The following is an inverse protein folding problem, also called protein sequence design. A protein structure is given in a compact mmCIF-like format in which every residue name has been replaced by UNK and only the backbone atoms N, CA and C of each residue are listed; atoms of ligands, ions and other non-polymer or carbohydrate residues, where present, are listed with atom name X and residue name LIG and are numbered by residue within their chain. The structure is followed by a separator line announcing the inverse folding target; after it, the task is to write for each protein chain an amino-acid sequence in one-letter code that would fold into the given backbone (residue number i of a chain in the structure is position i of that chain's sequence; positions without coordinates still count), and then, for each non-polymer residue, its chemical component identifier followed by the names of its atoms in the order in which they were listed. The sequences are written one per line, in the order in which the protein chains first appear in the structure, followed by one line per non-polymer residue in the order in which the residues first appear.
data_IF_785319762030
#
_entry.id   IF_785319762030
#
_cell.length_a   1.000
_cell.length_b   1.000
_cell.length_c   1.000
_cell.angle_alpha   90.00
_cell.angle_beta   90.00
_cell.angle_gamma   90.00
#
_symmetry.space_group_name_H-M   'P 1'
#
loop_
_entity.id
_entity.type
_entity.pdbx_description
1 polymer ?
#
# COMPACT_ATOMS: atom_id res chain seq x y z
N UNK A 1 20.63 10.49 -43.56
CA UNK A 1 19.72 9.93 -43.34
C UNK A 1 18.52 10.96 -42.75
N UNK A 2 17.50 10.71 -43.64
CA UNK A 2 16.30 11.54 -43.28
C UNK A 2 15.38 10.87 -42.43
N UNK A 3 14.79 11.29 -40.96
CA UNK A 3 13.87 10.87 -40.00
C UNK A 3 12.27 11.79 -40.31
N UNK A 4 11.43 11.33 -41.12
CA UNK A 4 10.54 12.14 -40.41
C UNK A 4 9.59 12.25 -39.79
N UNK A 5 8.99 13.44 -39.23
CA UNK A 5 8.24 13.33 -37.60
C UNK A 5 6.87 13.07 -37.80
N UNK A 6 6.52 12.55 -36.48
CA UNK A 6 4.96 12.36 -36.46
C UNK A 6 3.86 13.60 -36.69
N UNK A 7 2.95 13.76 -37.67
CA UNK A 7 1.68 14.50 -38.15
C UNK A 7 1.01 14.55 -36.57
N UNK A 8 0.31 15.84 -36.06
CA UNK A 8 -0.69 16.28 -35.32
C UNK A 8 -2.06 16.23 -36.30
N UNK A 9 -2.56 15.12 -35.49
CA UNK A 9 -4.36 15.33 -35.50
C UNK A 9 -4.95 16.14 -35.20
N UNK A 10 -5.25 17.59 -36.01
CA UNK A 10 -6.45 18.12 -35.12
C UNK A 10 -7.71 17.56 -35.20
N UNK A 11 -8.51 17.48 -34.33
CA UNK A 11 -10.03 16.80 -34.39
C UNK A 11 -10.82 17.64 -33.76
N UNK A 12 -11.05 18.97 -34.10
CA UNK A 12 -12.21 20.11 -33.27
C UNK A 12 -13.55 19.40 -33.64
N UNK A 13 -14.39 19.31 -33.17
CA UNK A 13 -15.85 19.09 -32.95
C UNK A 13 -16.55 20.49 -31.92
N UNK A 14 -17.87 20.75 -32.86
CA UNK A 14 -18.27 22.10 -32.18
C UNK A 14 -19.36 21.88 -31.22
N UNK A 15 -19.20 22.80 -30.62
CA UNK A 15 -20.30 22.98 -29.24
C UNK A 15 -21.65 23.63 -30.10
N UNK A 16 -22.86 22.92 -29.96
CA UNK A 16 -24.47 22.93 -30.50
C UNK A 16 -24.44 23.56 -28.66
N UNK A 17 -24.76 25.17 -28.75
CA UNK A 17 -26.05 25.38 -27.92
C UNK A 17 -27.58 25.57 -28.25
N UNK A 18 -28.39 25.24 -27.49
CA UNK A 18 -29.37 25.75 -28.04
C UNK A 18 -30.39 25.52 -26.50
N UNK A 19 -30.71 26.47 -26.07
CA UNK A 19 -31.61 26.88 -24.98
C UNK A 19 -33.48 26.34 -25.39
N UNK A 20 -34.18 26.07 -24.32
CA UNK A 20 -35.22 26.11 -23.97
C UNK A 20 -35.27 26.18 -22.29
N UNK A 21 -35.92 26.89 -21.81
CA UNK A 21 -36.86 26.98 -20.29
C UNK A 21 -38.46 26.37 -21.24
N UNK A 22 -38.57 26.00 -19.82
CA UNK A 22 -39.75 25.21 -19.81
C UNK A 22 -40.20 25.13 -18.33
N UNK A 23 -41.15 25.85 -17.41
CA UNK A 23 -41.35 26.06 -16.06
C UNK A 23 -42.62 25.35 -16.37
N UNK A 24 -43.10 24.03 -15.51
CA UNK A 24 -44.04 23.97 -15.25
C UNK A 24 -44.29 22.85 -14.15
N UNK A 25 -44.96 23.57 -12.69
CA UNK A 25 -45.37 23.51 -11.67
C UNK A 25 -46.02 22.00 -11.04
N UNK A 26 -45.76 21.12 -10.74
CA UNK A 26 -46.59 20.06 -9.44
C UNK A 26 -46.55 19.13 -9.68
N UNK A 27 -45.99 18.42 -8.36
CA UNK A 27 -46.37 17.24 -7.65
C UNK A 27 -45.45 16.50 -6.64
N UNK A 28 -45.50 16.99 -5.31
CA UNK A 28 -44.71 16.52 -4.16
C UNK A 28 -44.95 14.99 -4.40
N UNK A 29 -44.46 13.64 -5.07
CA UNK A 29 -44.52 12.69 -4.43
C UNK A 29 -43.36 12.26 -3.41
N UNK A 30 -44.32 12.31 -2.03
CA UNK A 30 -43.49 11.79 -1.38
C UNK A 30 -43.19 10.54 -1.77
N UNK A 31 -42.34 9.49 -2.27
CA UNK A 31 -42.12 8.55 -2.28
C UNK A 31 -40.62 7.84 -0.69
N UNK A 32 -41.81 7.52 0.18
CA UNK A 32 -40.95 6.89 1.30
C UNK A 32 -40.11 5.38 0.68
N UNK A 33 -39.38 5.59 -0.12
CA UNK A 33 -38.21 4.64 -0.42
C UNK A 33 -37.98 3.95 1.11
N UNK A 34 -38.79 3.30 1.46
CA UNK A 34 -38.28 2.04 2.32
C UNK A 34 -37.19 1.22 1.61
N UNK A 35 -35.77 1.62 1.00
CA UNK A 35 -34.92 0.94 0.72
C UNK A 35 -34.31 0.77 1.76
N UNK A 36 -34.78 -0.52 2.65
CA UNK A 36 -33.88 -1.38 3.91
C UNK A 36 -33.32 -2.71 3.48
N UNK A 37 -31.68 -2.45 3.30
CA UNK A 37 -30.81 -3.53 3.93
C UNK A 37 -29.57 -3.59 2.48
N UNK A 38 -29.06 -2.42 1.95
CA UNK A 38 -27.99 -2.28 1.32
C UNK A 38 -27.02 -1.46 2.10
N UNK A 39 -27.86 0.00 2.68
CA UNK A 39 -26.89 1.29 2.81
C UNK A 39 -25.98 0.79 4.34
N UNK A 40 -26.93 0.01 5.10
CA UNK A 40 -26.17 0.29 6.46
C UNK A 40 -25.14 -0.71 6.29
N UNK A 41 -24.88 -2.11 5.53
CA UNK A 41 -23.79 -2.26 5.57
C UNK A 41 -22.65 -2.17 4.62
N UNK A 42 -22.52 -1.19 3.65
CA UNK A 42 -21.69 -0.36 3.02
C UNK A 42 -21.33 0.46 3.71
N UNK A 43 -22.13 1.21 4.60
CA UNK A 43 -21.62 2.63 5.35
C UNK A 43 -20.80 1.82 6.61
N UNK A 44 -21.32 1.24 7.30
CA UNK A 44 -20.06 0.34 8.24
C UNK A 44 -18.77 -0.32 7.60
N UNK A 45 -18.66 -0.86 6.11
CA UNK A 45 -17.55 -1.18 5.76
C UNK A 45 -16.95 0.09 5.34
N UNK A 46 -17.44 0.98 4.51
CA UNK A 46 -16.67 2.17 4.56
C UNK A 46 -16.07 2.76 5.84
N UNK A 47 -16.92 2.86 6.69
CA UNK A 47 -15.99 3.34 8.04
C UNK A 47 -14.61 2.64 8.26
N UNK A 48 -14.80 1.07 8.82
CA UNK A 48 -13.94 0.23 8.65
C UNK A 48 -12.66 0.41 7.54
N UNK A 49 -12.88 0.58 6.39
CA UNK A 49 -12.18 0.83 5.73
C UNK A 49 -11.24 2.23 5.83
N UNK A 50 -11.75 3.33 5.90
CA UNK A 50 -11.41 4.95 6.59
C UNK A 50 -10.39 4.45 7.69
N UNK A 51 -10.33 3.50 8.83
CA UNK A 51 -10.07 3.50 9.85
C UNK A 51 -8.48 2.97 9.69
N UNK A 52 -8.75 1.91 9.07
CA UNK A 52 -7.84 0.91 8.68
C UNK A 52 -7.17 2.08 7.78
N UNK A 53 -7.31 2.62 6.61
CA UNK A 53 -6.85 3.39 5.54
C UNK A 53 -5.99 4.67 6.21
N UNK A 54 -6.62 5.38 7.22
CA UNK A 54 -5.94 6.43 8.29
C UNK A 54 -4.67 5.94 8.65
N UNK A 55 -4.96 4.36 9.41
CA UNK A 55 -3.73 4.03 10.39
C UNK A 55 -2.85 3.45 9.45
N UNK A 56 -2.79 2.93 7.94
CA UNK A 56 -2.00 2.54 7.24
C UNK A 56 -1.09 3.46 6.67
N UNK A 57 -1.76 4.57 6.30
CA UNK A 57 -1.06 5.89 5.14
C UNK A 57 0.12 6.03 5.97
N UNK A 58 0.37 6.49 7.57
CA UNK A 58 1.63 7.38 7.96
C UNK A 58 2.82 6.09 8.13
N UNK A 59 2.16 4.73 8.07
CA UNK A 59 2.96 3.29 7.77
C UNK A 59 3.63 3.28 6.89
N UNK A 60 2.49 3.21 5.87
CA UNK A 60 3.12 3.37 4.07
C UNK A 60 4.42 4.44 3.94
N UNK A 61 4.79 5.46 4.23
CA UNK A 61 5.28 6.51 4.53
C UNK A 61 6.37 5.96 5.10
N UNK A 62 6.70 5.76 6.42
CA UNK A 62 7.93 4.84 6.44
C UNK A 62 8.30 4.24 5.79
N UNK A 63 7.86 2.98 5.83
CA UNK A 63 8.29 1.44 5.43
C UNK A 63 8.95 2.48 3.41
N UNK A 64 8.27 3.14 3.02
CA UNK A 64 8.86 4.15 1.78
C UNK A 64 10.25 4.98 1.91
N UNK A 65 10.39 5.80 2.95
CA UNK A 65 11.06 6.52 3.80
C UNK A 65 12.48 5.43 4.03
N UNK A 66 12.20 4.16 4.15
CA UNK A 66 12.83 3.23 4.92
C UNK A 66 13.65 3.03 3.43
N UNK A 67 13.02 2.35 2.20
CA UNK A 67 13.54 1.94 1.18
C UNK A 67 14.18 3.23 0.37
N UNK A 68 14.03 4.57 0.60
CA UNK A 68 14.55 5.07 0.23
C UNK A 68 15.84 5.51 1.04
N UNK A 69 15.64 5.16 1.94
CA UNK A 69 17.69 5.20 3.07
C UNK A 69 18.52 3.92 2.53
N UNK A 70 17.69 3.23 2.18
CA UNK A 70 18.57 1.91 1.65
C UNK A 70 19.07 2.15 0.49
N UNK A 71 18.06 2.72 -0.42
CA UNK A 71 18.47 2.82 -2.01
C UNK A 71 19.94 4.14 -2.00
N UNK A 72 20.17 5.47 -1.13
CA UNK A 72 20.53 5.93 -0.83
C UNK A 72 22.36 5.37 -0.91
N UNK A 73 21.66 4.46 -0.16
CA UNK A 73 23.44 3.88 0.91
C UNK A 73 24.24 2.56 -0.07
N UNK A 74 23.44 2.65 -1.23
CA UNK A 74 23.83 1.58 -2.43
C UNK A 74 24.57 2.04 -3.36
N UNK A 75 24.86 3.53 -3.30
CA UNK A 75 26.27 3.98 -4.04
C UNK A 75 27.92 3.46 -3.92
N UNK A 76 28.32 3.47 -5.02
CA UNK A 76 29.75 3.15 -5.08
C UNK A 76 30.16 3.46 -4.49
N UNK A 77 29.89 5.09 -3.42
CA UNK A 77 30.83 5.36 -2.36
C UNK A 77 30.57 5.08 -1.22
N UNK A 78 29.36 4.30 -0.68
CA UNK A 78 29.17 4.17 0.46
C UNK A 78 30.19 3.33 1.34
N UNK A 79 30.49 3.41 2.27
CA UNK A 79 31.80 2.45 3.21
C UNK A 79 30.15 1.45 3.88
N UNK A 80 31.18 -0.18 4.12
CA UNK A 80 30.45 -1.30 4.44
C UNK A 80 29.38 -0.87 6.00
N UNK A 81 30.00 0.18 6.85
CA UNK A 81 29.39 0.77 8.03
C UNK A 81 28.11 1.31 7.78
N UNK A 82 28.74 2.39 6.87
CA UNK A 82 27.42 3.74 6.21
C UNK A 82 26.00 2.54 6.06
N UNK A 83 26.31 1.54 5.17
CA UNK A 83 24.93 0.54 4.31
C UNK A 83 24.71 -0.13 5.70
N UNK A 84 25.54 -0.78 6.33
CA UNK A 84 25.02 -1.52 7.63
C UNK A 84 24.12 -1.01 8.66
N UNK A 85 24.55 0.08 8.92
CA UNK A 85 23.71 1.26 9.36
C UNK A 85 22.37 2.09 9.17
N UNK A 86 22.53 1.96 7.80
CA UNK A 86 20.98 2.45 6.97
C UNK A 86 20.31 1.38 6.81
N UNK A 87 20.44 0.16 6.19
CA UNK A 87 20.04 -1.03 6.36
C UNK A 87 19.47 -1.94 7.88
N UNK A 88 20.06 -1.38 8.70
CA UNK A 88 19.59 -2.05 9.96
C UNK A 88 18.35 -1.35 10.50
N UNK A 89 18.43 0.42 10.43
CA UNK A 89 17.62 1.28 10.56
C UNK A 89 16.27 1.35 9.99
N UNK A 90 16.67 0.77 8.46
CA UNK A 90 15.57 1.09 7.76
C UNK A 90 14.69 -0.48 7.97
N UNK A 91 15.29 -1.85 8.39
CA UNK A 91 14.78 -3.28 8.72
C UNK A 91 13.88 -2.78 10.17
N UNK A 92 14.83 -2.10 10.45
CA UNK A 92 13.85 -1.80 11.79
C UNK A 92 12.61 -1.01 11.74
N UNK A 93 12.55 -0.05 10.95
CA UNK A 93 11.17 1.04 10.73
C UNK A 93 10.03 0.43 9.72
N UNK A 94 10.63 -0.63 9.07
CA UNK A 94 9.71 -1.93 8.63
C UNK A 94 8.74 -2.52 9.13
N UNK A 95 10.10 -3.17 10.41
CA UNK A 95 9.23 -4.00 10.85
C UNK A 95 8.30 -3.49 12.01
N UNK A 96 8.90 -1.94 12.84
CA UNK A 96 8.38 -1.65 13.10
C UNK A 96 6.68 -1.30 12.48
N UNK A 97 7.04 -0.75 11.43
CA UNK A 97 5.23 -0.01 10.35
C UNK A 97 4.54 -1.68 10.15
N UNK A 98 4.90 -2.37 9.86
CA UNK A 98 4.40 -3.89 9.75
C UNK A 98 3.68 -4.50 10.68
N UNK A 99 4.37 -4.20 11.81
CA UNK A 99 4.07 -4.19 13.28
C UNK A 99 2.41 -3.27 13.36
N UNK A 100 2.76 -2.25 13.41
CA UNK A 100 1.74 -1.34 13.33
C UNK A 100 0.79 -1.23 12.89
N UNK A 101 0.32 -1.58 11.34
CA UNK A 101 -0.49 -2.08 10.14
C UNK A 101 -1.37 -3.25 10.67
N UNK A 102 -0.75 -4.29 11.07
CA UNK A 102 -1.13 -5.41 11.82
C UNK A 102 -2.11 -5.38 13.08
N UNK A 103 -1.71 -3.84 14.32
CA UNK A 103 -2.47 -3.82 15.16
C UNK A 103 -3.35 -2.58 14.80
N UNK A 104 -3.44 -1.92 13.77
CA UNK A 104 -4.27 -1.30 12.90
C UNK A 104 -5.74 -2.39 12.38
N UNK A 105 -5.37 -3.24 12.25
CA UNK A 105 -6.15 -3.83 11.34
C UNK A 105 -6.71 -5.32 12.07
N UNK A 106 -6.38 -5.60 13.39
CA UNK A 106 -6.54 -6.02 14.25
C UNK A 106 -7.50 -4.80 15.45
N UNK A 107 -7.16 -3.91 15.42
CA UNK A 107 -8.39 -3.23 16.15
C UNK A 107 -9.67 -2.67 15.57
N UNK A 108 -9.52 -2.01 14.29
CA UNK A 108 -10.30 -1.75 12.84
C UNK A 108 -11.39 -3.32 13.09
N UNK A 109 -11.30 -4.40 13.59
CA UNK A 109 -11.82 -5.73 13.74
C UNK A 109 -12.27 -6.45 12.17
N UNK A 110 -12.93 -7.15 12.61
CA UNK A 110 -13.64 -8.04 10.62
C UNK A 110 -14.47 -7.22 9.93
N UNK A 111 -13.77 -6.73 8.74
CA UNK A 111 -14.76 -6.35 8.08
C UNK A 111 -16.50 -6.86 7.89
N UNK A 112 -17.30 -6.35 7.73
CA UNK A 112 -18.87 -6.60 7.54
C UNK A 112 -18.71 -7.09 5.95
N UNK A 113 -18.45 -8.34 5.70
CA UNK A 113 -18.08 -9.06 4.35
C UNK A 113 -18.51 -10.75 4.79
N UNK A 114 -18.79 -11.62 3.78
CA UNK A 114 -18.97 -13.01 4.11
C UNK A 114 -17.15 -13.17 4.44
N UNK A 115 -17.13 -14.52 5.52
CA UNK A 115 -15.76 -14.89 5.62
C UNK A 115 -14.48 -13.58 6.65
N UNK A 116 -15.50 -12.42 6.49
CA UNK A 116 -15.12 -11.10 7.45
C UNK A 116 -13.35 -11.21 8.40
N UNK A 117 -13.96 -12.27 9.50
CA UNK A 117 -13.36 -12.08 10.49
C UNK A 117 -11.73 -13.23 9.77
N UNK A 118 -12.12 -14.25 9.24
CA UNK A 118 -10.94 -15.13 9.03
C UNK A 118 -10.09 -14.38 8.06
N UNK A 119 -10.63 -13.46 7.44
CA UNK A 119 -9.46 -12.32 6.24
C UNK A 119 -8.53 -11.69 7.42
N UNK A 120 -9.54 -11.32 7.93
CA UNK A 120 -8.99 -10.24 8.83
C UNK A 120 -7.71 -10.91 9.79
N UNK A 121 -8.15 -12.28 10.10
CA UNK A 121 -6.99 -12.56 11.40
C UNK A 121 -6.06 -13.22 10.43
N UNK A 122 -6.26 -13.81 9.23
CA UNK A 122 -5.32 -13.82 8.21
C UNK A 122 -4.36 -12.91 7.98
N UNK A 123 -4.77 -11.53 7.71
CA UNK A 123 -4.34 -10.38 7.09
C UNK A 123 -3.58 -10.33 8.76
N UNK A 124 -3.76 -9.64 9.74
CA UNK A 124 -3.19 -10.09 10.95
C UNK A 124 -2.18 -10.64 10.90
N UNK A 125 -2.17 -11.70 10.88
CA UNK A 125 -0.87 -12.88 11.18
C UNK A 125 0.19 -12.94 10.37
N UNK A 126 -0.39 -12.30 9.01
CA UNK A 126 0.63 -12.25 7.74
C UNK A 126 1.51 -11.01 8.07
N UNK A 127 0.99 -9.98 8.37
CA UNK A 127 1.95 -8.61 8.67
C UNK A 127 2.60 -8.71 10.02
N UNK A 128 2.22 -9.68 10.94
CA UNK A 128 3.23 -9.82 11.94
C UNK A 128 3.86 -10.89 11.75
N UNK A 129 4.08 -11.72 10.62
CA UNK A 129 5.16 -12.73 10.28
C UNK A 129 5.75 -11.65 9.50
N UNK A 130 5.75 -10.64 8.38
CA UNK A 130 6.70 -9.73 7.65
C UNK A 130 7.41 -8.79 8.45
N UNK A 131 6.71 -7.93 9.61
CA UNK A 131 7.19 -7.61 10.74
C UNK A 131 8.28 -8.78 11.41
N UNK A 132 8.26 -10.06 12.11
CA UNK A 132 9.39 -10.67 12.65
C UNK A 132 10.07 -11.12 11.33
N UNK A 133 9.86 -11.10 10.30
CA UNK A 133 11.25 -11.10 9.14
C UNK A 133 12.00 -10.24 9.17
N UNK A 134 11.33 -8.52 8.74
CA UNK A 134 12.46 -7.41 8.98
C UNK A 134 13.11 -7.44 9.93
N UNK A 135 12.53 -7.83 11.26
CA UNK A 135 13.51 -7.80 12.44
C UNK A 135 14.58 -9.21 12.67
N UNK A 136 14.53 -9.90 11.44
CA UNK A 136 15.30 -10.60 11.39
C UNK A 136 16.24 -11.09 10.52
N UNK A 137 15.85 -9.35 9.28
CA UNK A 137 17.23 -9.31 8.65
C UNK A 137 18.23 -8.42 9.21
N UNK A 138 17.20 -7.24 10.25
CA UNK A 138 17.70 -6.74 10.60
C UNK A 138 19.25 -7.26 11.60
N UNK A 139 18.84 -7.96 12.37
CA UNK A 139 20.02 -8.83 13.01
C UNK A 139 20.95 -9.80 12.59
N UNK A 140 20.27 -9.83 10.73
CA UNK A 140 21.34 -10.45 10.17
C UNK A 140 22.32 -9.74 9.77
N UNK A 141 22.13 -8.18 9.34
CA UNK A 141 22.90 -7.00 8.36
C UNK A 141 23.55 -6.64 9.92
N UNK A 142 23.33 -6.25 11.18
CA UNK A 142 23.93 -6.04 12.36
C UNK A 142 25.14 -7.17 12.44
N UNK A 143 25.34 -8.20 12.02
CA UNK A 143 26.28 -9.30 12.34
C UNK A 143 26.97 -9.31 11.64
N UNK A 144 26.95 -8.70 10.18
CA UNK A 144 28.01 -8.83 8.87
C UNK A 144 29.47 -7.74 9.63
N UNK A 145 30.22 -8.47 9.08
CA UNK A 145 31.58 -8.51 8.84
C UNK A 145 31.95 -7.10 8.24
N UNK A 146 31.93 -5.77 8.88
CA UNK A 146 31.99 -4.64 7.97
C UNK A 146 33.69 -4.10 7.45
N UNK A 147 34.86 -4.90 8.34
CA UNK A 147 36.14 -4.51 8.30
C UNK A 147 36.00 -5.66 6.82
N UNK A 148 35.68 -6.79 6.95
CA UNK A 148 35.65 -7.60 5.58
C UNK A 148 34.96 -7.30 4.27
N UNK A 149 35.01 -6.55 3.62
CA UNK A 149 34.37 -6.15 2.08
C UNK A 149 34.09 -7.23 1.01
N UNK A 150 34.56 -8.49 1.28
CA UNK A 150 34.07 -9.61 -0.08
C UNK A 150 33.02 -10.17 1.18
N UNK A 151 33.26 -10.12 2.58
CA UNK A 151 32.46 -11.01 3.54
C UNK A 151 31.06 -10.40 3.46
N UNK A 152 31.01 -9.05 3.53
CA UNK A 152 30.14 -7.93 3.73
C UNK A 152 29.49 -7.96 2.56
N UNK A 153 29.98 -7.93 1.13
CA UNK A 153 29.13 -8.00 0.09
C UNK A 153 28.24 -9.25 -0.28
N UNK A 154 29.27 -10.48 0.29
CA UNK A 154 28.55 -11.63 0.34
C UNK A 154 27.20 -12.06 1.22
N UNK A 155 27.47 -11.41 2.64
CA UNK A 155 26.37 -11.00 3.50
C UNK A 155 25.00 -10.63 2.98
N UNK A 156 25.56 -9.34 2.33
CA UNK A 156 24.34 -8.81 1.72
C UNK A 156 23.48 -9.42 0.66
N UNK A 157 24.33 -10.29 -0.39
CA UNK A 157 23.23 -11.47 -1.25
C UNK A 157 22.67 -11.98 -0.63
N UNK A 158 22.84 -12.61 0.78
CA UNK A 158 22.23 -13.69 1.32
C UNK A 158 20.55 -12.97 1.73
N UNK A 159 21.00 -11.47 2.31
CA UNK A 159 19.79 -10.75 2.54
C UNK A 159 18.84 -10.27 1.86
N UNK A 160 19.82 -10.07 0.29
CA UNK A 160 19.05 -9.63 -0.93
C UNK A 160 17.87 -10.80 -1.07
N UNK A 161 18.12 -11.98 -1.03
CA UNK A 161 17.77 -13.58 -1.39
C UNK A 161 16.52 -13.50 -0.07
N UNK A 162 16.61 -12.90 0.92
CA UNK A 162 15.56 -13.54 1.75
C UNK A 162 14.62 -12.27 1.21
N UNK A 163 14.98 -11.04 1.12
CA UNK A 163 13.99 -9.76 0.83
C UNK A 163 13.36 -10.30 -0.33
N UNK A 164 13.89 -10.78 -1.27
CA UNK A 164 13.55 -11.47 -2.31
C UNK A 164 12.06 -12.75 -2.23
N UNK A 165 12.47 -13.45 -1.24
CA UNK A 165 11.43 -14.61 -0.75
C UNK A 165 10.39 -14.19 -0.24
N UNK A 166 10.92 -13.10 0.45
CA UNK A 166 9.49 -12.18 1.82
C UNK A 166 8.70 -11.27 0.66
N UNK A 167 8.93 -10.65 -0.38
CA UNK A 167 8.33 -9.89 -1.42
C UNK A 167 7.04 -11.22 -2.19
N UNK A 168 7.77 -12.05 -2.24
CA UNK A 168 6.89 -13.33 -2.73
C UNK A 168 5.68 -13.84 -1.90
N UNK A 169 6.52 -13.72 -1.05
CA UNK A 169 5.60 -14.75 0.28
C UNK A 169 4.57 -14.02 1.01
N UNK A 170 4.40 -12.28 1.00
CA UNK A 170 3.82 -11.61 1.59
C UNK A 170 2.57 -10.82 1.32
N UNK A 171 2.30 -12.04 -0.10
CA UNK A 171 0.82 -11.20 -0.42
C UNK A 171 -0.58 -11.41 -0.49
N UNK A 172 -0.48 -12.89 -0.41
CA UNK A 172 -1.81 -13.66 -0.53
C UNK A 172 -2.55 -13.23 0.50
N UNK A 173 -2.68 -13.25 1.84
CA UNK A 173 -3.66 -12.77 2.88
C UNK A 173 -3.99 -11.34 2.39
N UNK A 174 -3.16 -10.30 2.13
CA UNK A 174 -3.64 -8.92 2.07
C UNK A 174 -4.33 -8.89 0.76
N UNK A 175 -3.85 -9.66 -0.25
CA UNK A 175 -4.64 -9.56 -1.30
C UNK A 175 -6.23 -9.95 -1.18
N UNK A 176 -6.26 -11.21 -0.22
CA UNK A 176 -7.06 -12.22 -0.11
C UNK A 176 -8.58 -10.71 0.72
N UNK A 177 -7.67 -10.54 1.60
CA UNK A 177 -8.48 -9.17 2.83
C UNK A 177 -8.85 -7.78 1.62
N UNK A 178 -8.14 -7.46 0.94
CA UNK A 178 -8.60 -6.47 -0.30
C UNK A 178 -9.22 -6.90 -1.50
N UNK A 179 -9.90 -7.93 -1.55
CA UNK A 179 -10.37 -8.48 -2.45
C UNK A 179 -12.33 -8.00 -2.40
N UNK A 180 -13.08 -7.65 -3.75
CA UNK A 180 -14.24 -7.91 -3.45
C UNK A 180 -14.47 -6.29 -2.76
N UNK A 181 -15.83 -6.76 -1.91
CA UNK A 181 -16.36 -5.25 -1.48
C UNK A 181 -15.34 -4.48 -0.07
N UNK A 182 -14.46 -4.95 0.21
CA UNK A 182 -13.21 -4.86 1.13
C UNK A 182 -12.30 -3.32 0.44
N UNK A 183 -12.01 -4.39 -0.59
CA UNK A 183 -11.23 -3.16 -1.69
C UNK A 183 -11.69 -2.56 -2.18
N UNK A 184 -12.77 -2.37 -2.76
CA UNK A 184 -13.60 -1.33 -2.96
C UNK A 184 -13.91 0.03 -1.91
N UNK A 185 -14.23 -0.15 -0.41
CA UNK A 185 -14.58 0.55 0.27
C UNK A 185 -12.98 0.61 0.26
N UNK A 186 -11.81 0.30 0.20
CA UNK A 186 -10.62 0.74 1.09
C UNK A 186 -10.20 1.71 -0.50
N UNK A 187 -10.67 1.44 -1.63
CA UNK A 187 -10.48 1.86 -3.04
C UNK A 187 -11.23 3.77 -3.08
N UNK A 188 -12.17 3.43 -2.29
CA UNK A 188 -12.37 5.31 -1.70
C UNK A 188 -12.11 5.97 -1.25
N UNK A 189 -11.26 5.31 -0.36
CA UNK A 189 -10.37 6.20 0.92
C UNK A 189 -9.31 6.79 0.46
N UNK A 190 -8.98 8.20 0.49
CA UNK A 190 -8.35 8.66 -0.10
C UNK A 190 -6.64 8.52 0.63
N UNK A 191 -6.70 8.24 1.98
CA UNK A 191 -5.74 7.64 2.53
C UNK A 191 -4.74 6.62 2.27
N UNK A 192 -6.09 5.45 1.37
CA UNK A 192 -5.53 4.17 1.42
C UNK A 192 -4.81 4.50 -0.24
N UNK A 193 -5.30 5.52 -1.29
CA UNK A 193 -4.75 5.92 -2.61
C UNK A 193 -3.41 6.74 -2.44
N UNK A 194 -3.39 7.01 -1.70
CA UNK A 194 -2.08 7.94 -0.99
C UNK A 194 -0.98 6.54 -0.72
N UNK A 195 -0.95 5.85 -0.09
CA UNK A 195 -0.78 4.71 0.37
C UNK A 195 -0.13 4.18 -0.74
N UNK A 196 -1.10 3.52 -1.50
CA UNK A 196 -0.77 3.08 -2.61
C UNK A 196 0.39 3.16 -3.77
N UNK A 197 -0.62 4.63 -3.81
CA UNK A 197 0.61 5.58 -4.88
C UNK A 197 2.73 5.54 -4.02
N UNK A 198 2.60 5.40 -2.89
CA UNK A 198 3.80 5.20 -2.28
C UNK A 198 4.42 4.21 -1.88
N UNK A 199 4.11 2.89 -2.48
CA UNK A 199 4.04 1.68 -2.37
C UNK A 199 4.65 1.25 -4.43
N UNK A 200 4.19 2.26 -5.11
CA UNK A 200 4.06 1.83 -6.37
C UNK A 200 5.00 2.43 -7.25
N UNK A 201 5.66 3.75 -6.65
CA UNK A 201 6.89 4.09 -7.13
C UNK A 201 8.54 3.02 -6.82
N UNK A 202 8.41 2.21 -6.55
CA UNK A 202 10.05 1.56 -6.42
C UNK A 202 9.73 0.50 -7.76
N UNK A 203 8.67 0.77 -9.48
CA UNK A 203 9.46 -0.22 -10.32
C UNK A 203 9.65 0.48 -11.22
N UNK A 204 10.97 1.08 -11.65
CA UNK A 204 11.85 1.55 -12.83
C UNK A 204 13.22 1.17 -12.64
#
# INVERSE_FOLDING_TARGET
VYVPGPKAMEGTNPVNKKLAAALSSGAVLVLALTGCGGDDSDEKLDAWAKEVCDSVQPQAAKIKAANTAIQKETSDNSTPQAVQQADSKAFQDMSDAYKAIGAAVNKAGAPDVDDGEQKQQDAVKELNSISASYATLRKQVDALDTKDQAKFADGLKDIAAELDKLSKSGSDALSTLEEGKVGEAMSRQASCQTATASAGATKS
#
